data_IF_033580346113
#
_entry.id   IF_033580346113
#
_cell.length_a   1.000
_cell.length_b   1.000
_cell.length_c   1.000
_cell.angle_alpha   90.00
_cell.angle_beta   90.00
_cell.angle_gamma   90.00
#
_symmetry.space_group_name_H-M   'P 1'
#
loop_
_entity.id
_entity.type
_entity.pdbx_description
1 polymer ?
#
# COMPACT_ATOMS: atom_id res chain seq x y z
N UNK A 1 -8.44 1.79 18.67
CA UNK A 1 -8.91 2.46 17.62
C UNK A 1 -8.32 1.93 16.90
N UNK A 2 -8.69 0.65 16.49
CA UNK A 2 -8.19 -0.17 15.29
C UNK A 2 -9.53 -0.07 14.25
N UNK A 3 -10.44 0.34 14.52
CA UNK A 3 -11.36 0.39 13.22
C UNK A 3 -10.74 1.14 12.12
N UNK A 4 -10.36 2.43 12.51
CA UNK A 4 -10.24 3.54 11.70
C UNK A 4 -8.80 3.28 10.56
N UNK A 5 -7.59 2.52 10.71
CA UNK A 5 -6.73 2.35 10.00
C UNK A 5 -7.14 1.23 8.78
N UNK A 6 -7.75 -0.16 9.56
CA UNK A 6 -8.42 -0.76 8.76
C UNK A 6 -9.27 -0.19 8.00
N UNK A 7 -9.96 0.82 7.95
CA UNK A 7 -11.22 1.19 7.17
C UNK A 7 -10.25 2.07 6.35
N UNK A 8 -8.77 2.69 6.17
CA UNK A 8 -8.38 3.14 5.16
C UNK A 8 -7.77 2.87 4.52
N UNK A 9 -7.29 1.60 5.01
CA UNK A 9 -6.42 0.64 3.68
C UNK A 9 -8.10 -0.12 3.01
N UNK A 10 -9.11 0.01 3.72
CA UNK A 10 -9.69 -0.74 2.22
C UNK A 10 -10.50 -0.01 1.94
N UNK A 11 -11.20 1.07 2.20
CA UNK A 11 -11.03 2.20 1.28
C UNK A 11 -10.24 2.84 0.07
N UNK A 12 -8.53 3.04 0.40
CA UNK A 12 -7.80 3.08 -0.25
C UNK A 12 -7.68 1.95 -1.86
N UNK A 13 -7.70 0.35 -1.14
CA UNK A 13 -7.69 -0.56 -2.08
C UNK A 13 -8.99 -0.70 -2.87
N UNK A 14 -9.91 -0.25 -2.52
CA UNK A 14 -11.39 -0.28 -3.34
C UNK A 14 -11.08 0.33 -4.12
N UNK A 15 -10.51 1.87 -4.06
CA UNK A 15 -10.12 2.68 -5.10
C UNK A 15 -9.52 2.38 -6.00
N UNK A 16 -8.25 1.79 -5.71
CA UNK A 16 -6.84 0.99 -6.57
C UNK A 16 -7.74 0.14 -7.48
N UNK A 17 -8.48 -0.47 -6.97
CA UNK A 17 -8.85 -1.84 -7.79
C UNK A 17 -10.35 -1.66 -8.28
N UNK A 18 -10.97 -0.35 -8.73
CA UNK A 18 -11.96 0.11 -9.09
C UNK A 18 -12.12 0.14 -10.42
N UNK A 19 -13.17 -0.31 -11.03
CA UNK A 19 -12.97 -1.08 -12.47
C UNK A 19 -12.50 -2.29 -12.96
N UNK A 20 -11.53 -2.84 -12.43
CA UNK A 20 -10.99 -3.77 -12.63
C UNK A 20 -11.68 -5.52 -12.76
N UNK A 21 -13.18 -5.20 -11.56
CA UNK A 21 -14.50 -6.06 -11.91
C UNK A 21 -15.15 -5.86 -13.46
N UNK A 22 -14.66 -4.76 -14.51
CA UNK A 22 -15.40 -4.83 -15.53
C UNK A 22 -16.96 -3.90 -15.20
N UNK A 23 -17.00 -3.59 -14.37
CA UNK A 23 -18.15 -2.88 -13.56
C UNK A 23 -18.08 -1.22 -14.10
N UNK A 24 -19.15 -0.57 -15.01
CA UNK A 24 -18.97 0.79 -15.02
C UNK A 24 -18.62 1.94 -13.97
N UNK A 25 -17.41 2.29 -15.09
CA UNK A 25 -17.11 3.68 -13.85
C UNK A 25 -17.60 4.85 -14.07
N UNK A 26 -18.62 4.94 -12.74
CA UNK A 26 -19.14 6.30 -12.73
C UNK A 26 -18.42 7.67 -12.00
N UNK A 27 -18.48 8.61 -12.73
CA UNK A 27 -17.76 9.15 -12.54
C UNK A 27 -17.85 10.53 -11.20
N UNK A 28 -19.21 10.62 -11.11
CA UNK A 28 -19.65 10.86 -9.83
C UNK A 28 -19.19 10.31 -8.14
N UNK A 29 -19.25 9.18 -8.39
CA UNK A 29 -19.29 7.67 -7.83
C UNK A 29 -17.47 7.86 -7.42
N UNK A 30 -16.54 7.99 -8.61
CA UNK A 30 -15.19 7.79 -8.62
C UNK A 30 -14.46 9.30 -7.96
N UNK A 31 -15.49 10.53 -8.44
CA UNK A 31 -14.69 11.65 -7.87
C UNK A 31 -14.84 11.24 -6.28
N UNK A 32 -16.02 11.21 -5.42
CA UNK A 32 -16.26 11.04 -4.47
C UNK A 32 -15.07 10.22 -3.79
N UNK A 33 -15.31 8.70 -3.82
CA UNK A 33 -14.36 8.01 -3.48
C UNK A 33 -12.97 8.55 -3.33
N UNK A 34 -12.31 9.49 -4.85
CA UNK A 34 -10.70 9.93 -4.81
C UNK A 34 -10.89 10.80 -3.26
N UNK A 35 -11.70 11.84 -2.87
CA UNK A 35 -12.39 12.47 -2.20
C UNK A 35 -12.08 11.87 -1.02
N UNK A 36 -12.93 10.82 -0.51
CA UNK A 36 -13.11 10.21 0.75
C UNK A 36 -11.91 9.83 1.28
N UNK A 37 -11.05 9.03 0.10
CA UNK A 37 -9.64 8.37 0.71
C UNK A 37 -8.74 9.56 0.97
N UNK A 38 -8.91 10.43 0.29
CA UNK A 38 -7.67 11.70 0.49
C UNK A 38 -8.16 12.52 1.74
N UNK A 39 -9.34 12.73 2.19
CA UNK A 39 -9.71 13.64 3.71
C UNK A 39 -9.09 12.41 4.36
N UNK A 40 -9.71 11.27 4.59
CA UNK A 40 -9.29 10.51 5.24
C UNK A 40 -7.85 10.13 5.48
N UNK A 41 -7.12 9.92 4.76
CA UNK A 41 -5.67 10.38 4.59
C UNK A 41 -5.09 11.31 5.47
N UNK A 42 -6.04 12.43 4.96
CA UNK A 42 -5.23 13.81 5.65
C UNK A 42 -5.44 13.90 7.20
N UNK A 43 -6.68 13.30 7.77
CA UNK A 43 -7.28 13.30 9.11
C UNK A 43 -6.25 12.44 9.57
N UNK A 44 -6.00 11.17 9.28
CA UNK A 44 -5.09 10.19 10.12
C UNK A 44 -3.48 10.26 9.76
N UNK A 45 -3.42 11.23 8.78
CA UNK A 45 -1.69 11.61 8.61
C UNK A 45 -1.13 12.06 9.97
N UNK A 46 -1.70 12.84 11.14
CA UNK A 46 -0.84 12.82 12.07
C UNK A 46 -0.84 11.66 13.35
N UNK A 47 -1.84 11.06 12.98
CA UNK A 47 -2.16 9.94 14.68
C UNK A 47 -1.02 8.66 14.20
N UNK A 48 -1.07 8.58 15.52
CA UNK A 48 0.43 7.21 16.08
C UNK A 48 -0.42 6.37 16.28
N UNK A 49 0.08 4.82 16.02
CA UNK A 49 -0.40 3.67 16.64
C UNK A 49 0.06 3.65 17.88
N UNK A 50 -0.59 2.71 18.97
CA UNK A 50 -0.03 2.28 19.95
C UNK A 50 1.17 1.63 20.18
N UNK A 51 1.11 0.29 19.26
CA UNK A 51 2.15 -0.56 19.39
C UNK A 51 2.65 -0.51 17.55
N UNK A 52 3.54 -1.52 17.56
CA UNK A 52 4.61 -1.62 16.22
C UNK A 52 3.34 -1.65 15.03
N UNK A 53 2.26 -2.77 15.09
CA UNK A 53 1.73 -3.17 14.42
C UNK A 53 0.47 -2.39 14.34
N UNK A 54 0.15 -1.64 15.25
CA UNK A 54 -1.12 -0.46 15.12
C UNK A 54 -0.77 0.59 14.12
N UNK A 55 0.99 0.68 14.31
CA UNK A 55 1.69 2.01 13.13
C UNK A 55 1.58 1.17 11.90
N UNK A 56 2.10 0.06 11.96
CA UNK A 56 2.50 -0.25 10.41
C UNK A 56 1.51 -0.57 9.98
N UNK A 57 0.33 -0.90 10.62
CA UNK A 57 -1.10 -0.84 10.02
C UNK A 57 -2.21 0.51 9.11
N UNK A 58 -1.50 1.80 10.29
CA UNK A 58 -2.03 3.19 9.69
C UNK A 58 -1.06 3.61 8.52
N UNK A 59 0.58 3.09 8.62
CA UNK A 59 0.99 3.48 7.68
C UNK A 59 1.25 2.92 6.30
N UNK A 60 0.89 1.95 6.17
CA UNK A 60 0.12 0.89 4.97
C UNK A 60 -1.01 1.44 4.44
N UNK A 61 -2.05 1.82 5.20
CA UNK A 61 -3.05 2.32 4.92
C UNK A 61 -2.80 3.84 4.41
N UNK A 62 -2.03 4.79 4.79
CA UNK A 62 -1.04 6.11 4.15
C UNK A 62 -1.20 6.29 3.24
N UNK A 63 0.47 4.92 2.87
CA UNK A 63 0.79 5.07 1.75
C UNK A 63 -0.10 4.35 0.45
N UNK A 64 -1.07 3.81 1.02
CA UNK A 64 -2.23 3.11 0.02
C UNK A 64 -3.13 3.84 -0.64
N UNK A 65 -3.42 4.57 0.45
CA UNK A 65 -4.49 5.85 0.16
C UNK A 65 -3.61 6.99 -0.52
N UNK A 66 -2.26 7.37 -0.40
CA UNK A 66 -1.56 8.14 -1.08
C UNK A 66 -1.36 7.65 -2.38
N UNK A 67 -1.38 6.36 -3.15
CA UNK A 67 -0.80 6.06 -4.37
C UNK A 67 -2.04 5.57 -5.05
N UNK A 68 -3.20 5.79 -3.95
CA UNK A 68 -4.50 5.51 -5.16
C UNK A 68 -5.45 6.44 -5.38
N UNK A 69 -5.44 7.78 -4.48
CA UNK A 69 -5.79 9.31 -4.86
C UNK A 69 -4.85 9.97 -5.70
N UNK A 70 -6.17 10.52 -6.82
CA UNK A 70 -5.51 11.40 -7.65
C UNK A 70 -5.49 12.83 -7.40
N UNK A 71 -6.01 13.15 -6.23
CA UNK A 71 -5.97 14.37 -5.42
C UNK A 71 -4.08 14.73 -4.78
N UNK A 72 -3.63 15.82 -5.04
CA UNK A 72 -2.57 16.14 -4.73
C UNK A 72 -2.33 17.85 -4.73
N UNK A 73 -2.07 18.33 -3.18
CA UNK A 73 -2.13 19.82 -3.08
C UNK A 73 -0.76 20.41 -2.85
N UNK A 74 -0.13 19.66 -3.53
CA UNK A 74 1.58 19.72 -3.62
C UNK A 74 2.18 19.66 -2.69
N UNK A 75 1.67 18.90 -1.57
CA UNK A 75 2.73 17.93 -0.63
C UNK A 75 2.86 16.36 -0.47
N UNK A 76 1.95 15.95 -1.17
CA UNK A 76 2.15 14.36 -1.34
C UNK A 76 2.83 13.94 -1.22
N UNK A 77 4.27 14.15 -2.11
CA UNK A 77 5.24 13.72 -1.47
C UNK A 77 6.11 14.00 -0.67
N UNK A 78 6.13 15.09 0.00
CA UNK A 78 6.13 15.40 1.81
C UNK A 78 5.38 14.66 2.78
N UNK A 79 4.22 14.14 2.47
CA UNK A 79 3.65 13.11 3.19
C UNK A 79 3.59 11.76 2.94
N UNK A 80 4.17 10.97 2.10
CA UNK A 80 4.36 10.02 1.67
C UNK A 80 5.85 9.82 2.34
N UNK A 81 7.40 10.85 2.19
CA UNK A 81 8.31 10.40 2.94
C UNK A 81 8.48 10.67 4.02
N UNK A 82 7.49 11.02 4.92
CA UNK A 82 7.05 11.40 6.43
C UNK A 82 6.30 9.83 6.65
N UNK A 83 5.67 9.27 6.03
CA UNK A 83 4.96 7.90 6.42
C UNK A 83 6.24 6.98 6.22
N UNK A 84 6.79 7.15 5.42
CA UNK A 84 8.04 5.81 4.72
C UNK A 84 9.00 5.77 5.92
N UNK A 85 9.43 6.80 6.65
CA UNK A 85 10.04 7.47 7.96
C UNK A 85 9.57 6.76 9.38
N UNK A 86 8.34 6.46 8.92
CA UNK A 86 7.84 6.20 10.35
C UNK A 86 7.46 4.80 9.98
N UNK A 87 7.26 4.00 8.83
CA UNK A 87 7.11 2.88 8.29
C UNK A 87 8.62 1.73 8.38
N UNK A 88 9.77 2.78 8.26
CA UNK A 88 11.20 2.32 8.72
C UNK A 88 11.28 2.21 9.76
N UNK A 89 10.85 2.47 10.44
CA UNK A 89 10.82 2.84 12.30
C UNK A 89 10.16 1.12 12.72
N UNK A 90 9.08 1.00 12.20
CA UNK A 90 8.38 -0.12 12.52
C UNK A 90 8.91 -1.44 11.94
N UNK A 91 9.09 -1.70 10.68
CA UNK A 91 9.81 -2.70 9.63
C UNK A 91 10.41 -4.05 10.22
N UNK A 92 11.38 -3.40 11.33
CA UNK A 92 12.45 -4.19 12.04
C UNK A 92 11.49 -4.95 13.17
N UNK A 93 11.08 -4.38 14.03
CA UNK A 93 10.17 -4.86 14.95
C UNK A 93 8.42 -5.35 14.37
N UNK A 94 8.55 -5.85 13.44
CA UNK A 94 7.10 -6.65 13.18
C UNK A 94 7.95 -8.24 12.67
N UNK A 95 6.62 -9.24 13.03
CA UNK A 95 7.44 -10.46 12.62
C UNK A 95 6.54 -10.64 11.25
N UNK A 96 7.02 -11.67 10.80
CA UNK A 96 6.66 -12.06 9.19
C UNK A 96 5.38 -12.25 9.45
N UNK A 97 4.55 -11.35 8.64
CA UNK A 97 3.64 -11.69 8.46
C UNK A 97 2.32 -10.80 6.94
N UNK A 98 1.57 -11.13 6.95
CA UNK A 98 0.86 -10.48 5.62
C UNK A 98 0.86 -8.69 5.66
N UNK A 99 1.29 -8.34 6.95
CA UNK A 99 1.21 -6.86 7.16
C UNK A 99 2.52 -6.55 6.56
N UNK A 100 3.39 -7.09 7.21
CA UNK A 100 4.70 -7.20 7.12
C UNK A 100 5.04 -7.09 5.17
N UNK A 101 4.95 -7.95 5.08
CA UNK A 101 5.17 -8.20 3.60
C UNK A 101 4.52 -6.80 2.42
N UNK A 102 3.13 -6.67 3.00
CA UNK A 102 2.27 -5.39 2.15
C UNK A 102 2.84 -4.02 2.49
N UNK A 103 3.31 -3.87 3.54
CA UNK A 103 4.19 -2.63 3.80
C UNK A 103 5.66 -2.41 3.42
N UNK A 104 6.44 -3.63 3.04
CA UNK A 104 7.62 -4.09 2.69
C UNK A 104 7.41 -3.40 1.19
N UNK A 105 6.36 -4.17 0.37
CA UNK A 105 5.88 -3.78 -1.22
C UNK A 105 5.52 -2.35 -1.18
N UNK A 106 5.05 -1.34 -0.56
CA UNK A 106 4.50 -0.34 -0.76
C UNK A 106 5.80 0.55 -0.69
N UNK A 107 6.68 0.22 0.30
CA UNK A 107 7.95 0.95 0.68
C UNK A 107 8.73 0.60 -0.94
N UNK A 108 9.26 -0.66 -1.11
CA UNK A 108 9.81 -1.08 -2.48
C UNK A 108 9.30 -0.09 -3.47
N UNK A 109 7.97 0.04 -3.61
CA UNK A 109 7.66 0.65 -4.97
C UNK A 109 7.90 2.47 -4.57
N UNK A 110 8.32 3.04 -3.63
CA UNK A 110 8.40 4.35 -3.22
C UNK A 110 10.38 4.68 -3.43
N UNK A 111 10.66 3.59 -3.07
CA UNK A 111 12.73 3.57 -3.52
C UNK A 111 12.81 2.39 -4.19
N UNK A 112 12.24 1.87 -4.82
CA UNK A 112 13.12 0.59 -5.36
C UNK A 112 14.35 -0.20 -4.67
N UNK A 113 14.18 0.13 -3.94
CA UNK A 113 15.24 -0.67 -2.71
C UNK A 113 15.43 -2.40 -2.52
N UNK A 114 16.13 -2.82 -3.27
CA UNK A 114 16.13 -4.14 -3.36
C UNK A 114 15.97 -4.91 -1.84
N UNK A 115 16.88 -4.67 -1.09
CA UNK A 115 16.94 -5.29 0.50
C UNK A 115 15.13 -5.51 1.09
N UNK A 116 14.43 -3.99 0.74
CA UNK A 116 13.18 -4.51 0.55
C UNK A 116 12.83 -5.72 0.18
N UNK A 117 12.32 -5.73 -1.00
CA UNK A 117 11.89 -6.81 -2.06
C UNK A 117 12.43 -7.92 -1.84
N UNK A 118 13.75 -8.34 -1.46
CA UNK A 118 14.21 -9.69 -0.95
C UNK A 118 13.48 -9.65 0.53
N UNK A 119 13.54 -9.02 1.34
CA UNK A 119 12.72 -9.93 2.65
C UNK A 119 11.36 -10.05 2.14
N UNK A 120 10.84 -9.03 1.42
CA UNK A 120 9.60 -9.77 0.96
C UNK A 120 9.44 -10.98 0.35
N UNK A 121 10.13 -11.28 0.06
CA UNK A 121 10.34 -12.66 -0.64
C UNK A 121 10.62 -13.91 -0.19
N UNK A 122 11.32 -13.20 0.87
CA UNK A 122 11.78 -14.42 2.00
C UNK A 122 10.25 -14.56 2.86
N UNK A 123 9.65 -13.95 2.92
CA UNK A 123 8.38 -14.51 3.78
C UNK A 123 7.54 -14.65 3.03
N UNK A 124 7.46 -14.83 1.59
CA UNK A 124 6.31 -14.79 0.97
C UNK A 124 6.38 -16.75 0.62
N UNK A 125 7.97 -17.17 0.61
CA UNK A 125 8.71 -18.32 0.03
C UNK A 125 7.91 -19.19 1.40
N UNK A 126 7.85 -18.73 2.31
CA UNK A 126 7.38 -19.52 4.03
C UNK A 126 6.05 -19.77 3.58
N UNK A 127 5.34 -19.57 2.82
CA UNK A 127 3.56 -19.41 2.52
C UNK A 127 3.13 -21.01 2.01
N UNK A 128 2.16 -21.34 2.24
CA UNK A 128 1.86 -22.48 1.82
C UNK A 128 1.33 -22.30 0.18
N UNK A 129 2.20 -22.85 -0.83
CA UNK A 129 1.54 -22.87 -2.25
C UNK A 129 0.69 -22.99 -2.54
N UNK A 130 0.14 -24.25 -2.18
CA UNK A 130 -1.28 -25.09 -2.56
C UNK A 130 -2.47 -24.37 -2.08
N UNK A 131 -2.08 -23.60 -0.77
CA UNK A 131 -3.46 -22.80 -0.44
C UNK A 131 -3.12 -21.66 0.40
N UNK A 132 -2.89 -20.55 -0.79
CA UNK A 132 -2.27 -18.79 -0.40
C UNK A 132 -3.71 -18.03 -0.72
N UNK A 133 -4.01 -17.27 0.33
CA UNK A 133 -5.02 -16.74 0.02
C UNK A 133 -5.01 -15.72 -0.38
N UNK A 134 -6.57 -15.28 -1.15
CA UNK A 134 -6.42 -14.40 -1.98
C UNK A 134 -5.30 -12.96 -1.65
N UNK A 135 -5.35 -12.48 -0.47
CA UNK A 135 -4.27 -11.82 -0.16
C UNK A 135 -3.44 -11.60 -0.16
N UNK A 136 -2.70 -13.07 -0.03
CA UNK A 136 -1.29 -13.22 -0.31
C UNK A 136 -0.89 -13.48 -1.65
N UNK A 137 -2.03 -13.96 -2.62
CA UNK A 137 -1.64 -14.31 -3.89
C UNK A 137 -1.40 -12.60 -4.69
N UNK A 138 -2.45 -12.05 -4.33
CA UNK A 138 -2.62 -10.07 -4.41
C UNK A 138 -1.34 -9.46 -4.35
N UNK A 139 -0.84 -9.66 -3.10
CA UNK A 139 0.59 -9.07 -2.56
C UNK A 139 1.38 -9.41 -3.43
N UNK A 140 1.75 -10.66 -3.35
CA UNK A 140 2.86 -11.64 -4.31
C UNK A 140 2.86 -10.65 -5.66
N UNK A 141 1.65 -11.29 -6.60
CA UNK A 141 1.43 -9.97 -7.94
C UNK A 141 1.62 -8.80 -7.70
N UNK A 142 1.54 -7.49 -6.60
CA UNK A 142 1.46 -6.39 -6.51
C UNK A 142 3.18 -6.23 -6.80
N UNK A 143 3.93 -6.86 -5.59
CA UNK A 143 5.39 -6.60 -5.55
C UNK A 143 5.82 -7.23 -6.87
N UNK A 144 5.41 -8.28 -7.55
CA UNK A 144 6.53 -9.01 -8.89
C UNK A 144 5.88 -7.61 -10.13
N UNK A 145 4.53 -7.28 -9.79
CA UNK A 145 4.11 -5.70 -11.30
C UNK A 145 4.98 -4.66 -10.81
N UNK A 146 5.54 -4.47 -9.24
CA UNK A 146 6.12 -3.17 -9.11
C UNK A 146 7.71 -3.37 -9.53
N UNK A 147 8.50 -4.82 -9.40
CA UNK A 147 9.69 -5.35 -9.82
C UNK A 147 9.91 -5.28 -11.58
N UNK A 148 8.24 -5.48 -12.64
CA UNK A 148 8.52 -5.72 -13.94
C UNK A 148 8.79 -4.04 -14.60
N UNK A 149 7.95 -3.33 -13.63
CA UNK A 149 7.17 -1.66 -14.13
C UNK A 149 8.66 -0.66 -13.30
N UNK A 150 9.87 -0.97 -12.78
CA UNK A 150 10.65 -0.09 -12.21
C UNK A 150 10.77 1.10 -13.11
N UNK A 151 11.06 0.89 -14.30
CA UNK A 151 11.46 1.53 -15.08
C UNK A 151 10.65 1.72 -16.59
N UNK A 152 9.77 3.24 -16.06
CA UNK A 152 8.34 3.29 -17.03
C UNK A 152 8.83 3.40 -18.47
N UNK A 153 10.25 3.77 -18.38
CA UNK A 153 10.90 3.96 -19.79
C UNK A 153 11.14 2.81 -20.78
N UNK A 154 11.41 1.53 -20.35
CA UNK A 154 11.55 0.38 -20.72
C UNK A 154 10.33 -0.08 -21.63
N UNK A 155 10.13 0.76 -22.99
CA UNK A 155 9.39 -0.01 -23.76
C UNK A 155 9.35 -1.95 -23.94
N UNK A 156 8.68 -2.81 -23.49
CA UNK A 156 8.66 -4.04 -24.27
C UNK A 156 8.31 -3.93 -25.39
N UNK A 157 9.48 -4.46 -26.11
CA UNK A 157 8.76 -4.50 -27.38
C UNK A 157 7.55 -5.93 -27.83
N UNK A 158 6.67 -4.91 -28.47
CA UNK A 158 5.35 -5.83 -28.63
C UNK A 158 5.77 -6.50 -29.97
#
# INVERSE_FOLDING_TARGET
MNSNSSSLFSLAHDLLTYGLDGSPIYADQFTRLNRDVYERAIELYSIHGATAEEEAELCLGLLVAFAATIYDNGRKQEYIQNVLDRSWEVLPKLSASLLKVRLLTYCYGEFYDESLAKEAHEIINTWDKAGLSPEQAEIAEELKGLEENQYPFEEVEK
#
